data_IF_819492658867
#
_entry.id   IF_819492658867
#
_cell.length_a   1.000
_cell.length_b   1.000
_cell.length_c   1.000
_cell.angle_alpha   90.00
_cell.angle_beta   90.00
_cell.angle_gamma   90.00
#
_symmetry.space_group_name_H-M   'P 1'
#
loop_
_entity.id
_entity.type
_entity.pdbx_description
1 polymer ?
#
# COMPACT_ATOMS: atom_id res chain seq x y z
N UNK A 1 46.26 3.50 -15.94
CA UNK A 1 45.58 4.12 -14.58
C UNK A 1 44.15 3.52 -15.10
N UNK A 2 43.07 3.44 -14.12
CA UNK A 2 41.73 2.62 -13.98
C UNK A 2 41.01 4.04 -14.58
N UNK A 3 39.60 3.59 -15.43
CA UNK A 3 38.97 4.86 -15.41
C UNK A 3 38.38 5.54 -14.71
N UNK A 4 38.11 6.60 -14.44
CA UNK A 4 37.56 7.42 -13.86
C UNK A 4 35.85 7.11 -13.61
N UNK A 5 35.09 6.29 -12.61
CA UNK A 5 33.33 6.05 -12.63
C UNK A 5 32.62 7.50 -12.34
N UNK A 6 32.13 7.79 -13.03
CA UNK A 6 30.95 9.28 -12.52
C UNK A 6 30.35 8.53 -11.48
N UNK A 7 29.70 9.12 -10.25
CA UNK A 7 29.41 8.62 -8.92
C UNK A 7 28.06 9.93 -9.29
N UNK A 8 26.45 9.15 -8.71
CA UNK A 8 25.44 10.03 -9.04
C UNK A 8 24.88 10.40 -7.49
N UNK A 9 24.65 11.46 -7.17
CA UNK A 9 24.36 12.33 -5.53
C UNK A 9 25.82 13.78 -5.65
N UNK A 10 24.89 14.55 -4.52
CA UNK A 10 26.27 15.48 -4.36
C UNK A 10 26.91 14.79 -3.67
N UNK A 11 28.12 15.40 -3.35
CA UNK A 11 29.14 15.41 -2.41
C UNK A 11 28.89 15.59 -1.18
N UNK A 12 28.74 15.45 -0.13
CA UNK A 12 28.56 15.95 0.99
C UNK A 12 29.83 15.51 2.00
N UNK A 13 30.49 16.35 1.97
CA UNK A 13 31.87 16.39 3.23
C UNK A 13 31.69 16.11 4.44
N UNK A 14 32.70 15.64 5.35
CA UNK A 14 32.70 15.50 6.55
C UNK A 14 32.60 16.46 7.47
N UNK A 15 32.59 17.77 6.88
CA UNK A 15 32.33 19.44 7.72
C UNK A 15 30.98 19.73 7.54
N UNK A 16 30.63 19.20 6.34
CA UNK A 16 29.30 19.61 6.47
C UNK A 16 28.17 18.92 6.84
N UNK A 17 28.70 17.70 6.98
CA UNK A 17 27.69 16.43 8.19
C UNK A 17 27.50 17.03 9.27
N UNK A 18 29.05 17.61 10.03
CA UNK A 18 29.10 17.83 11.56
C UNK A 18 29.10 19.08 12.00
N UNK A 19 28.25 20.28 10.43
CA UNK A 19 27.74 21.37 10.90
C UNK A 19 25.94 20.98 10.67
N UNK A 20 25.84 20.49 9.85
CA UNK A 20 24.00 20.17 9.97
C UNK A 20 23.84 19.29 11.36
N UNK A 21 24.87 18.09 11.83
CA UNK A 21 24.10 17.75 12.99
C UNK A 21 24.44 18.46 14.56
N UNK A 22 25.53 19.30 14.25
CA UNK A 22 25.56 20.20 15.37
C UNK A 22 24.76 21.03 15.31
N UNK A 23 24.15 21.69 14.46
CA UNK A 23 22.72 22.44 14.15
C UNK A 23 21.64 21.96 14.55
N UNK A 24 21.64 20.49 14.69
CA UNK A 24 19.95 19.96 14.85
C UNK A 24 20.06 19.47 16.26
N UNK A 25 21.98 19.48 16.79
CA UNK A 25 21.95 18.71 18.33
C UNK A 25 21.98 19.90 19.32
N UNK A 26 22.11 21.65 18.66
CA UNK A 26 21.37 21.99 19.60
C UNK A 26 20.10 23.31 19.53
N UNK A 27 19.42 22.81 19.30
CA UNK A 27 18.09 23.09 19.12
C UNK A 27 17.06 22.45 20.63
N UNK A 28 16.68 23.07 21.02
CA UNK A 28 15.87 22.74 22.30
C UNK A 28 15.20 21.74 22.09
N UNK A 29 15.50 20.77 22.86
CA UNK A 29 14.24 19.53 23.39
C UNK A 29 12.63 20.04 23.23
N UNK A 30 12.00 19.36 22.83
CA UNK A 30 10.70 19.32 23.26
C UNK A 30 10.11 19.75 24.73
N UNK A 31 9.95 20.85 25.64
CA UNK A 31 9.72 20.58 26.91
C UNK A 31 8.59 19.71 27.45
N UNK A 32 7.82 18.62 26.40
CA UNK A 32 6.74 17.74 26.97
C UNK A 32 7.41 16.84 25.64
N UNK A 33 6.94 15.71 26.18
CA UNK A 33 7.14 14.42 25.33
C UNK A 33 5.97 14.75 24.14
N UNK A 34 6.28 14.81 23.13
CA UNK A 34 5.26 14.90 21.58
C UNK A 34 5.16 13.68 22.08
N UNK A 35 3.79 13.55 22.43
CA UNK A 35 2.62 12.29 22.61
C UNK A 35 2.46 12.29 20.76
N UNK A 36 2.69 11.38 19.54
CA UNK A 36 2.24 11.50 18.55
C UNK A 36 0.78 11.33 18.56
N UNK A 37 0.20 12.53 18.55
CA UNK A 37 -1.56 11.76 18.41
C UNK A 37 -1.58 10.39 18.24
N UNK A 38 -2.30 9.36 18.86
CA UNK A 38 -3.02 8.13 17.84
C UNK A 38 -3.38 8.54 16.88
N UNK A 39 -2.68 8.28 15.68
CA UNK A 39 -3.22 8.54 14.54
C UNK A 39 -4.30 7.74 14.56
N UNK A 40 -5.21 8.24 13.89
CA UNK A 40 -6.53 7.46 14.08
C UNK A 40 -6.17 5.86 13.59
N UNK A 41 -6.06 5.01 14.30
CA UNK A 41 -5.42 3.82 13.34
C UNK A 41 -6.99 3.13 12.92
N UNK A 42 -7.74 4.24 12.01
CA UNK A 42 -8.21 4.29 10.71
C UNK A 42 -8.00 5.59 10.04
N UNK A 43 -7.04 6.24 10.08
CA UNK A 43 -6.58 7.06 8.98
C UNK A 43 -5.23 7.09 9.08
N UNK A 44 -4.01 6.14 8.42
CA UNK A 44 -2.71 5.86 7.99
C UNK A 44 -2.58 7.12 7.22
N UNK A 45 -1.88 8.00 7.75
CA UNK A 45 -0.85 9.39 7.10
C UNK A 45 -0.49 9.13 5.49
N UNK A 46 -1.41 9.86 4.83
CA UNK A 46 -1.06 10.22 3.72
C UNK A 46 -0.53 10.00 2.99
N UNK A 47 -1.42 9.09 1.45
CA UNK A 47 -1.49 9.22 0.32
C UNK A 47 -2.56 8.40 -0.56
N UNK A 48 -3.65 7.72 0.31
CA UNK A 48 -4.11 6.56 -0.08
C UNK A 48 -5.97 7.60 0.62
N UNK A 49 -5.80 8.10 0.68
CA UNK A 49 -7.48 9.08 1.20
C UNK A 49 -8.00 9.81 -0.37
N UNK A 50 -7.68 9.39 -1.23
CA UNK A 50 -8.89 9.82 -2.29
C UNK A 50 -10.34 9.06 -1.56
N UNK A 51 -11.14 9.88 -1.37
CA UNK A 51 -12.42 9.55 -0.61
C UNK A 51 -13.22 8.30 -1.57
N UNK A 52 -13.42 6.98 -0.93
CA UNK A 52 -14.63 6.22 -1.54
C UNK A 52 -15.46 5.89 -0.24
N UNK A 53 -16.16 7.07 0.38
CA UNK A 53 -17.78 7.08 0.83
C UNK A 53 -17.97 6.21 -0.32
N UNK A 54 -18.40 5.19 -0.22
CA UNK A 54 -19.60 4.27 -0.52
C UNK A 54 -21.31 5.01 -1.32
N UNK A 55 -20.46 5.37 -2.46
CA UNK A 55 -21.19 5.66 -3.34
C UNK A 55 -20.98 5.14 -4.73
N UNK A 56 -20.54 4.73 -4.94
CA UNK A 56 -20.29 3.37 -6.20
C UNK A 56 -19.81 2.46 -5.86
N UNK A 57 -20.81 0.81 -5.83
CA UNK A 57 -21.07 0.03 -5.84
C UNK A 57 -19.64 -0.32 -5.63
N UNK A 58 -19.50 -2.16 -5.72
CA UNK A 58 -18.38 -2.69 -6.45
C UNK A 58 -18.03 -2.79 -7.71
N UNK A 59 -16.43 -2.86 -7.73
CA UNK A 59 -16.14 -2.63 -9.42
C UNK A 59 -17.11 -3.70 -9.89
N UNK A 60 -17.18 -3.30 -11.60
CA UNK A 60 -17.79 -4.60 -12.24
C UNK A 60 -16.84 -6.01 -12.57
N UNK A 61 -16.04 -5.50 -12.16
CA UNK A 61 -14.43 -6.93 -12.24
C UNK A 61 -14.33 -7.75 -10.53
N UNK A 62 -14.72 -6.96 -9.74
CA UNK A 62 -14.46 -7.16 -8.52
C UNK A 62 -14.69 -8.76 -8.49
N UNK A 63 -15.32 -9.18 -8.67
CA UNK A 63 -16.30 -10.88 -8.80
C UNK A 63 -14.98 -11.32 -9.27
N UNK A 64 -14.73 -11.25 -10.74
CA UNK A 64 -13.80 -11.52 -11.55
C UNK A 64 -12.25 -11.69 -10.95
N UNK A 65 -11.40 -10.75 -10.21
CA UNK A 65 -10.76 -10.58 -9.70
C UNK A 65 -10.53 -10.94 -8.11
N UNK A 66 -11.71 -11.19 -7.51
CA UNK A 66 -11.06 -12.05 -6.22
C UNK A 66 -10.92 -13.37 -6.09
N UNK A 67 -11.71 -14.27 -7.54
CA UNK A 67 -11.28 -15.39 -8.17
C UNK A 67 -10.04 -15.73 -8.81
N UNK A 68 -9.87 -14.82 -9.34
CA UNK A 68 -8.24 -14.62 -10.31
C UNK A 68 -7.52 -14.44 -9.04
N UNK A 69 -7.80 -13.82 -7.91
CA UNK A 69 -6.60 -13.41 -6.33
C UNK A 69 -6.64 -15.23 -5.83
N UNK A 70 -7.98 -15.90 -5.25
CA UNK A 70 -7.72 -17.03 -4.92
C UNK A 70 -7.35 -17.98 -5.50
N UNK A 71 -7.80 -17.87 -6.94
CA UNK A 71 -6.63 -19.12 -7.78
C UNK A 71 -5.38 -18.98 -7.97
N UNK A 72 -4.78 -18.50 -8.16
CA UNK A 72 -3.59 -18.12 -8.61
C UNK A 72 -2.60 -17.77 -6.59
N UNK A 73 -3.51 -17.13 -5.70
CA UNK A 73 -2.66 -17.04 -4.02
C UNK A 73 -1.77 -15.77 -4.29
N UNK A 74 -2.04 -15.30 -5.13
CA UNK A 74 -1.00 -13.98 -5.15
C UNK A 74 -2.41 -12.45 -5.14
N UNK A 75 -1.54 -11.98 -4.75
CA UNK A 75 -2.31 -10.46 -4.50
C UNK A 75 -1.69 -9.14 -4.85
N UNK A 76 -1.89 -9.08 -5.80
CA UNK A 76 -0.90 -7.79 -6.49
C UNK A 76 -1.57 -7.10 -7.86
N UNK A 77 -1.64 -5.33 -7.61
CA UNK A 77 -1.83 -4.65 -8.79
C UNK A 77 -1.72 -4.96 -10.45
N UNK A 78 -0.15 -5.70 -10.73
CA UNK A 78 0.00 -6.00 -11.45
C UNK A 78 -0.58 -7.61 -11.95
N UNK A 79 -0.98 -8.42 -11.57
CA UNK A 79 -1.68 -9.81 -11.91
C UNK A 79 -2.75 -9.01 -12.93
N UNK A 80 -3.82 -8.55 -11.65
CA UNK A 80 -4.72 -7.96 -12.24
C UNK A 80 -4.82 -6.85 -12.92
N UNK A 81 -3.86 -5.77 -13.32
CA UNK A 81 -3.82 -5.63 -14.82
C UNK A 81 -3.56 -6.40 -16.08
N UNK A 82 -2.57 -7.46 -15.71
CA UNK A 82 -2.41 -8.34 -17.07
C UNK A 82 -3.70 -9.36 -17.34
N UNK A 83 -4.49 -9.95 -16.41
CA UNK A 83 -5.24 -11.03 -16.39
C UNK A 83 -6.76 -10.27 -17.22
N UNK A 84 -6.73 -8.86 -16.47
CA UNK A 84 -8.33 -8.46 -16.73
C UNK A 84 -8.34 -7.40 -17.19
N UNK A 85 -6.79 -6.72 -18.34
CA UNK A 85 -6.96 -5.86 -18.99
C UNK A 85 -7.37 -4.52 -17.99
N UNK A 86 -6.72 -4.38 -16.63
CA UNK A 86 -7.20 -3.47 -16.05
C UNK A 86 -6.06 -1.55 -16.08
N UNK A 87 -6.76 -0.68 -16.10
CA UNK A 87 -5.32 0.10 -15.84
C UNK A 87 -4.99 0.05 -14.64
N UNK A 88 -3.87 0.75 -14.05
CA UNK A 88 -2.74 0.84 -12.67
C UNK A 88 -4.21 0.77 -11.85
N UNK A 89 -4.69 2.34 -11.90
CA UNK A 89 -5.57 2.94 -11.14
C UNK A 89 -6.96 2.40 -10.52
N UNK A 90 -7.82 1.76 -11.87
CA UNK A 90 -8.54 0.78 -11.27
C UNK A 90 -7.89 -0.57 -10.97
N UNK A 91 -7.08 -1.07 -11.14
CA UNK A 91 -6.74 -2.32 -10.41
C UNK A 91 -6.24 -2.00 -8.87
N UNK A 92 -5.66 -0.89 -8.94
CA UNK A 92 -5.41 -0.94 -7.25
C UNK A 92 -6.96 -0.29 -6.82
N UNK A 93 -7.96 0.31 -7.21
CA UNK A 93 -8.77 0.48 -6.72
C UNK A 93 -9.54 -0.87 -6.29
N UNK A 94 -9.90 -1.96 -7.17
CA UNK A 94 -10.27 -3.19 -6.94
C UNK A 94 -9.37 -4.08 -6.04
N UNK A 95 -7.96 -3.95 -6.07
CA UNK A 95 -7.29 -4.53 -4.84
C UNK A 95 -7.51 -3.56 -3.21
N UNK A 96 -8.23 -2.53 -3.20
CA UNK A 96 -8.26 -1.64 -1.99
C UNK A 96 -9.93 -2.53 -1.46
N UNK A 97 -10.75 -2.44 -2.62
CA UNK A 97 -12.06 -3.42 -2.22
C UNK A 97 -11.88 -4.64 -1.83
N UNK A 98 -11.20 -5.64 -2.36
CA UNK A 98 -10.50 -6.81 -2.03
C UNK A 98 -10.12 -7.15 -0.32
N UNK A 99 -9.41 -5.54 0.10
CA UNK A 99 -8.79 -5.59 1.00
C UNK A 99 -9.95 -5.67 2.36
N UNK A 100 -10.92 -4.67 1.91
CA UNK A 100 -11.76 -4.13 2.48
C UNK A 100 -12.76 -5.09 3.11
N UNK A 101 -13.47 -6.44 1.80
CA UNK A 101 -13.87 -7.22 1.93
C UNK A 101 -13.27 -8.62 2.71
N UNK A 102 -11.99 -8.83 3.28
CA UNK A 102 -11.08 -9.30 3.79
C UNK A 102 -11.11 -10.86 2.93
N UNK A 103 -10.48 -10.20 1.69
CA UNK A 103 -10.73 -11.26 0.86
C UNK A 103 -8.64 -11.60 0.72
N UNK A 104 -8.21 -10.10 1.02
CA UNK A 104 -6.88 -10.46 0.75
C UNK A 104 -6.03 -9.29 2.35
N UNK A 105 -5.10 -9.63 2.82
CA UNK A 105 -4.56 -8.78 3.93
C UNK A 105 -3.77 -7.33 3.26
N UNK A 106 -3.67 -6.85 4.51
CA UNK A 106 -3.65 -5.09 3.90
C UNK A 106 -1.97 -5.69 3.54
N UNK A 107 -1.39 -4.32 2.28
CA UNK A 107 -0.58 -3.58 2.14
C UNK A 107 0.23 -3.23 3.03
N UNK A 108 1.95 -3.85 3.04
CA UNK A 108 2.67 -3.28 3.80
C UNK A 108 3.65 -2.86 3.33
N UNK A 109 3.15 -2.21 1.81
CA UNK A 109 4.25 -1.39 0.89
C UNK A 109 5.46 -2.40 0.39
N UNK A 110 6.08 -3.09 1.46
CA UNK A 110 7.50 -3.89 0.97
C UNK A 110 7.31 -5.42 0.80
N UNK A 111 5.89 -5.95 1.28
CA UNK A 111 5.25 -6.99 0.98
C UNK A 111 4.51 -7.57 -0.30
N UNK A 112 4.24 -8.56 -1.20
CA UNK A 112 3.05 -8.83 -1.37
C UNK A 112 1.80 -9.14 -0.50
N UNK A 113 0.55 -8.75 -0.90
CA UNK A 113 -0.84 -9.03 0.15
C UNK A 113 -0.51 -10.29 -0.22
N UNK A 114 -1.20 -11.15 1.61
CA UNK A 114 -1.35 -11.96 1.16
C UNK A 114 -3.20 -12.84 1.47
N UNK A 115 -2.59 -13.44 0.64
CA UNK A 115 -4.80 -14.45 0.41
C UNK A 115 -5.31 -14.47 1.19
N UNK A 116 -6.64 -14.26 2.16
CA UNK A 116 -6.69 -14.91 3.06
C UNK A 116 -7.90 -15.71 2.88
N UNK A 117 -8.31 -15.81 1.96
CA UNK A 117 -9.39 -17.36 1.66
C UNK A 117 -8.65 -18.42 0.92
N UNK A 118 -8.61 -19.31 0.79
CA UNK A 118 -7.80 -20.24 0.86
C UNK A 118 -8.68 -21.48 -0.17
N UNK A 119 -10.44 -21.15 -0.56
CA UNK A 119 -10.73 -21.93 -1.29
C UNK A 119 -11.78 -21.51 -1.53
N UNK A 120 -11.85 -21.58 -2.67
CA UNK A 120 -13.27 -20.90 -3.85
C UNK A 120 -14.71 -21.21 -3.31
N UNK A 121 -15.41 -22.68 -3.01
CA UNK A 121 -16.15 -22.24 -2.33
C UNK A 121 -16.10 -21.21 -0.93
N UNK A 122 -15.37 -21.04 -0.46
CA UNK A 122 -15.62 -19.84 0.91
C UNK A 122 -15.52 -18.79 0.22
N UNK A 123 -14.73 -18.37 -1.04
CA UNK A 123 -14.87 -17.23 -1.93
C UNK A 123 -16.34 -16.88 -2.01
N UNK A 124 -16.86 -17.74 -2.82
CA UNK A 124 -18.64 -17.82 -3.62
C UNK A 124 -19.41 -17.76 -2.62
N UNK A 125 -19.34 -18.24 -1.45
CA UNK A 125 -20.30 -17.95 -0.08
C UNK A 125 -20.44 -16.63 0.07
N UNK A 126 -18.79 -15.69 0.42
CA UNK A 126 -18.72 -14.40 0.70
C UNK A 126 -18.70 -13.82 0.02
N UNK A 127 -19.04 -14.04 -1.30
CA UNK A 127 -19.49 -13.00 -2.62
C UNK A 127 -20.70 -13.00 -3.07
N UNK A 128 -21.75 -14.47 -2.74
CA UNK A 128 -23.18 -14.02 -2.53
C UNK A 128 -23.19 -12.93 -1.15
N UNK A 129 -23.10 -12.99 0.19
CA UNK A 129 -23.70 -12.41 1.06
C UNK A 129 -23.43 -10.97 0.67
N UNK A 130 -22.62 -10.70 -0.70
CA UNK A 130 -22.23 -9.18 -0.78
C UNK A 130 -23.13 -8.64 -1.74
N UNK A 131 -23.94 -9.55 -2.22
CA UNK A 131 -24.75 -9.30 -3.09
C UNK A 131 -26.03 -9.51 -2.59
N UNK A 132 -26.32 -9.81 -1.95
CA UNK A 132 -27.81 -9.56 -0.77
C UNK A 132 -28.30 -8.19 0.20
#
# INVERSE_FOLDING_TARGET
LPKALRIQGPYVSAQEVEAITTFIGSQHALKNMYVLPAGDMQKGNGLSASGYQEKDGLDSMFADAARLVVMHQQASASLLQRRLRLGFSRASRVMDQLEFNGIVSRGDGSKPREVLINNEDSLELLLRNLND
#
